data_IF_167300338394
#
_entry.id   IF_167300338394
#
_cell.length_a   1.000
_cell.length_b   1.000
_cell.length_c   1.000
_cell.angle_alpha   90.00
_cell.angle_beta   90.00
_cell.angle_gamma   90.00
#
_symmetry.space_group_name_H-M   'P 1'
#
loop_
_entity.id
_entity.type
_entity.pdbx_description
1 polymer ?
#
# COMPACT_ATOMS: atom_id res chain seq x y z
N UNK A 1 -11.83 8.88 -26.53
CA UNK A 1 -11.85 7.32 -25.80
C UNK A 1 -10.83 7.92 -24.54
N UNK A 2 -11.22 7.60 -23.46
CA UNK A 2 -10.96 7.51 -22.21
C UNK A 2 -10.05 6.69 -21.49
N UNK A 3 -8.65 6.79 -21.36
CA UNK A 3 -8.17 6.00 -20.56
C UNK A 3 -8.37 5.35 -19.53
N UNK A 4 -7.88 4.10 -18.91
CA UNK A 4 -8.01 4.29 -17.24
C UNK A 4 -7.20 5.46 -16.14
N UNK A 5 -6.54 6.28 -16.54
CA UNK A 5 -6.04 7.37 -15.72
C UNK A 5 -7.31 7.92 -15.59
N UNK A 6 -8.05 8.63 -17.36
CA UNK A 6 -8.95 9.57 -16.93
C UNK A 6 -10.29 8.81 -16.31
N UNK A 7 -10.45 7.99 -15.98
CA UNK A 7 -11.90 7.05 -15.34
C UNK A 7 -11.02 7.75 -14.20
N UNK A 8 -9.95 7.27 -13.27
CA UNK A 8 -9.78 7.08 -12.23
C UNK A 8 -9.30 8.52 -11.60
N UNK A 9 -9.20 9.53 -12.51
CA UNK A 9 -9.64 11.17 -11.88
C UNK A 9 -10.74 11.45 -11.92
N UNK A 10 -11.93 11.12 -12.93
CA UNK A 10 -13.28 11.39 -12.96
C UNK A 10 -13.78 10.76 -11.23
N UNK A 11 -13.81 9.28 -11.43
CA UNK A 11 -13.72 8.80 -9.94
C UNK A 11 -13.45 10.13 -9.03
N UNK A 12 -11.92 9.77 -8.86
CA UNK A 12 -11.79 11.18 -7.98
C UNK A 12 -12.53 12.57 -7.58
N UNK A 13 -12.76 12.82 -8.84
CA UNK A 13 -13.50 14.28 -8.85
C UNK A 13 -14.98 14.14 -8.39
N UNK A 14 -15.52 13.09 -8.52
CA UNK A 14 -16.65 12.79 -8.15
C UNK A 14 -17.22 12.15 -6.61
N UNK A 15 -15.80 11.24 -6.05
CA UNK A 15 -16.09 11.25 -4.96
C UNK A 15 -14.33 10.94 -4.39
N UNK A 16 -14.11 11.88 -4.14
CA UNK A 16 -12.49 12.25 -3.50
C UNK A 16 -12.22 11.40 -2.41
N UNK A 17 -12.73 10.63 -1.59
CA UNK A 17 -12.69 9.80 -0.36
C UNK A 17 -12.48 8.51 -0.88
N UNK A 18 -12.74 8.11 -2.29
CA UNK A 18 -12.53 6.34 -3.00
C UNK A 18 -11.00 6.00 -2.68
N UNK A 19 -10.70 5.46 -1.52
CA UNK A 19 -9.56 4.53 -1.46
C UNK A 19 -9.05 3.94 -2.80
N UNK A 20 -9.52 3.00 -3.20
CA UNK A 20 -9.69 2.41 -4.58
C UNK A 20 -9.20 2.97 -5.64
N UNK A 21 -9.84 3.96 -6.15
CA UNK A 21 -9.32 5.08 -6.98
C UNK A 21 -7.99 5.87 -6.87
N UNK A 22 -7.58 5.93 -6.03
CA UNK A 22 -6.24 6.64 -5.53
C UNK A 22 -4.89 5.40 -5.63
N UNK A 23 -5.91 4.44 -5.77
CA UNK A 23 -4.80 2.80 -5.26
C UNK A 23 -4.92 2.60 -6.82
N UNK A 24 -5.88 2.41 -7.68
CA UNK A 24 -5.36 1.97 -9.11
C UNK A 24 -5.00 2.83 -9.99
N UNK A 25 -5.00 4.17 -9.56
CA UNK A 25 -4.29 5.67 -10.12
C UNK A 25 -2.86 5.53 -10.10
N UNK A 26 -2.51 4.87 -9.13
CA UNK A 26 -1.19 4.89 -8.41
C UNK A 26 -0.29 3.48 -9.25
N UNK A 27 -1.08 2.65 -9.58
CA UNK A 27 -0.90 1.72 -10.02
C UNK A 27 -0.65 1.82 -11.97
N UNK A 28 -1.43 3.09 -11.88
CA UNK A 28 -0.69 3.12 -14.05
C UNK A 28 0.36 4.43 -13.76
N UNK A 29 1.08 4.61 -12.76
CA UNK A 29 1.63 5.64 -12.37
C UNK A 29 3.38 5.14 -12.93
N UNK A 30 4.73 5.29 -13.17
CA UNK A 30 5.74 5.00 -13.50
C UNK A 30 6.11 5.76 -12.28
N UNK A 31 7.10 5.36 -11.22
CA UNK A 31 7.84 5.74 -10.13
C UNK A 31 8.90 7.52 -10.25
N UNK A 32 8.78 7.48 -11.21
CA UNK A 32 9.45 9.23 -11.81
C UNK A 32 8.48 10.24 -12.15
N UNK A 33 7.10 9.38 -12.43
CA UNK A 33 6.19 10.39 -12.89
C UNK A 33 4.88 10.90 -11.76
N UNK A 34 4.41 12.26 -11.86
CA UNK A 34 3.73 12.57 -11.11
C UNK A 34 2.33 13.29 -12.19
N UNK A 35 1.14 13.24 -11.64
CA UNK A 35 0.10 13.28 -11.78
C UNK A 35 -0.99 14.58 -11.38
N UNK A 36 -1.37 15.20 -12.12
CA UNK A 36 -2.56 16.23 -11.29
C UNK A 36 -3.81 15.86 -11.05
N UNK A 37 -3.99 15.80 -9.78
CA UNK A 37 -5.30 15.16 -9.01
C UNK A 37 -6.35 16.13 -8.61
N UNK A 38 -7.88 16.33 -9.40
CA UNK A 38 -8.29 17.17 -9.07
C UNK A 38 -8.99 16.85 -7.63
N UNK A 39 -9.32 17.91 -6.72
CA UNK A 39 -10.22 18.07 -5.50
C UNK A 39 -10.62 19.03 -5.30
N UNK A 40 -11.69 19.08 -4.00
CA UNK A 40 -12.62 19.99 -3.85
C UNK A 40 -11.99 21.41 -3.56
N UNK A 41 -10.43 21.24 -3.25
CA UNK A 41 -10.13 22.38 -3.24
C UNK A 41 -9.35 23.62 -3.89
N UNK A 42 -9.50 22.92 -5.59
CA UNK A 42 -8.65 22.86 -6.31
C UNK A 42 -7.62 21.49 -7.17
N UNK A 43 -6.73 21.29 -6.90
CA UNK A 43 -5.76 20.33 -7.65
C UNK A 43 -4.62 20.00 -7.24
N UNK A 44 -3.92 19.05 -6.84
CA UNK A 44 -2.77 18.65 -6.00
C UNK A 44 -1.91 17.64 -6.98
N UNK A 45 -0.41 17.64 -7.02
CA UNK A 45 0.92 17.31 -7.36
C UNK A 45 0.63 15.65 -7.01
N UNK A 46 0.41 14.55 -7.31
CA UNK A 46 0.55 13.18 -6.48
C UNK A 46 1.88 12.30 -7.47
N UNK A 47 2.61 11.78 -6.79
CA UNK A 47 3.75 10.80 -7.18
C UNK A 47 2.74 9.35 -6.74
N UNK A 48 3.52 8.24 -7.91
CA UNK A 48 2.77 6.65 -7.12
C UNK A 48 2.82 6.43 -5.68
N UNK A 49 3.46 7.03 -5.18
CA UNK A 49 3.80 6.67 -3.49
C UNK A 49 2.86 7.43 -2.92
N UNK A 50 2.85 8.89 -3.01
CA UNK A 50 1.83 9.35 -2.55
C UNK A 50 0.26 9.30 -2.44
N UNK A 51 -0.14 8.80 -3.72
CA UNK A 51 -1.04 7.75 -4.03
C UNK A 51 -2.00 6.71 -3.48
N UNK A 52 -0.75 5.33 -3.01
CA UNK A 52 -0.43 4.95 -2.08
C UNK A 52 -1.13 4.92 -1.02
N UNK A 53 -0.49 5.98 -0.42
CA UNK A 53 -0.40 6.64 1.11
C UNK A 53 -1.80 6.80 1.33
N UNK A 54 -2.08 7.59 0.32
CA UNK A 54 -3.83 8.69 0.32
C UNK A 54 -4.33 7.52 0.63
N UNK A 55 -4.47 6.36 -0.26
CA UNK A 55 -5.53 5.10 -0.32
C UNK A 55 -5.38 4.42 1.16
N UNK A 56 -4.13 4.59 1.60
CA UNK A 56 -4.50 3.95 2.72
C UNK A 56 -4.75 4.86 3.90
N UNK A 57 -4.46 5.95 3.69
CA UNK A 57 -5.18 7.06 4.90
C UNK A 57 -6.68 6.97 5.11
N UNK A 58 -7.40 7.16 3.51
CA UNK A 58 -8.78 7.04 3.74
C UNK A 58 -9.29 5.58 4.10
N UNK A 59 -8.41 4.21 3.48
CA UNK A 59 -8.98 3.22 3.92
C UNK A 59 -7.70 2.23 4.55
N UNK A 60 -7.65 2.31 5.54
CA UNK A 60 -6.45 1.42 6.67
C UNK A 60 -6.65 0.06 6.20
N UNK A 61 -8.21 -0.87 5.93
CA UNK A 61 -8.32 -1.84 5.57
C UNK A 61 -7.63 -2.47 4.19
N UNK A 62 -7.18 -1.56 3.13
CA UNK A 62 -6.94 -1.77 1.58
C UNK A 62 -5.47 -2.40 1.75
N UNK A 63 -5.77 -4.00 2.20
CA UNK A 63 -4.45 -4.64 2.15
C UNK A 63 -3.42 -4.92 0.69
N UNK A 64 -3.92 -4.61 -0.24
CA UNK A 64 -2.98 -4.28 -1.24
C UNK A 64 -2.21 -3.17 -1.25
N UNK A 65 -2.57 -1.72 -0.68
CA UNK A 65 -1.98 -1.00 -0.78
C UNK A 65 -0.93 -0.62 -0.07
N UNK A 66 -0.64 -2.03 1.06
CA UNK A 66 0.16 -1.77 2.03
C UNK A 66 1.68 -2.74 1.18
N UNK A 67 1.10 -4.13 0.52
CA UNK A 67 1.83 -4.95 -0.16
C UNK A 67 2.56 -3.82 -1.35
N UNK A 68 1.79 -3.34 -2.00
CA UNK A 68 2.34 -2.41 -3.10
C UNK A 68 3.52 -0.62 -2.56
N UNK A 69 2.41 -0.35 -1.34
CA UNK A 69 3.71 0.37 -0.51
C UNK A 69 5.13 -0.26 0.18
N UNK A 70 5.15 -1.60 0.26
CA UNK A 70 6.58 -2.40 0.61
C UNK A 70 7.28 -2.53 -0.55
N UNK A 71 7.03 -2.86 -1.39
CA UNK A 71 7.78 -3.15 -3.26
C UNK A 71 8.35 -1.40 -3.52
N UNK A 72 7.51 -0.47 -3.27
CA UNK A 72 8.26 0.57 -3.44
C UNK A 72 9.25 1.04 -2.83
N UNK A 73 9.16 1.01 -1.22
CA UNK A 73 10.90 1.02 -0.32
C UNK A 73 11.72 0.41 -0.25
N UNK A 74 12.82 0.85 -0.34
CA UNK A 74 14.47 0.86 -0.91
C UNK A 74 14.44 -0.19 0.65
N UNK A 75 15.73 -1.13 0.55
CA UNK A 75 16.05 -2.16 1.27
C UNK A 75 16.63 -0.92 2.40
N UNK A 76 15.58 -1.44 3.78
CA UNK A 76 16.08 -0.36 5.02
C UNK A 76 15.32 0.90 5.41
N UNK A 77 14.69 1.08 3.73
CA UNK A 77 13.83 2.68 3.96
C UNK A 77 12.72 2.33 5.13
N UNK A 78 11.88 3.40 5.84
CA UNK A 78 10.80 3.19 6.57
C UNK A 78 10.20 4.37 6.13
N UNK A 79 8.75 4.05 6.28
CA UNK A 79 7.92 5.13 5.94
C UNK A 79 6.87 5.52 6.98
N UNK A 80 6.38 6.70 7.55
CA UNK A 80 5.30 7.14 8.27
C UNK A 80 3.62 6.81 7.61
N UNK A 81 3.35 6.43 8.00
CA UNK A 81 1.71 5.97 7.81
C UNK A 81 0.82 6.52 8.66
N UNK A 82 -0.12 6.98 8.15
CA UNK A 82 -1.35 7.61 9.10
C UNK A 82 -2.22 7.01 9.06
N UNK A 83 -3.03 6.02 10.67
CA UNK A 83 -3.59 5.48 10.35
C UNK A 83 -5.06 6.14 11.91
N UNK A 84 -6.59 5.53 11.60
CA UNK A 84 -7.01 5.71 12.36
C UNK A 84 -6.69 6.00 14.12
N UNK A 85 -5.90 5.62 14.18
CA UNK A 85 -5.34 4.82 16.02
C UNK A 85 -3.78 6.00 16.16
N UNK A 86 -3.53 6.77 15.04
CA UNK A 86 -2.05 7.58 14.97
C UNK A 86 -1.18 6.89 14.01
N UNK A 87 -0.22 8.07 13.50
CA UNK A 87 1.04 7.76 12.87
C UNK A 87 1.66 6.43 13.36
N UNK A 88 2.19 5.74 12.40
CA UNK A 88 3.21 4.84 12.54
C UNK A 88 4.48 4.70 11.53
N UNK A 89 5.61 4.34 12.37
CA UNK A 89 7.04 3.91 11.70
C UNK A 89 6.36 2.70 10.92
N UNK A 90 6.62 2.18 9.40
CA UNK A 90 6.74 0.96 8.69
C UNK A 90 7.94 0.41 8.13
N UNK A 91 8.71 -0.27 8.34
CA UNK A 91 9.18 -1.03 7.25
C UNK A 91 9.01 -1.93 6.49
N UNK A 92 9.66 -2.63 5.51
CA UNK A 92 9.29 -3.41 4.34
C UNK A 92 8.92 -4.65 4.50
N UNK A 93 8.71 -5.21 6.06
CA UNK A 93 8.43 -6.61 6.29
C UNK A 93 7.30 -6.00 7.19
N UNK A 94 7.54 -5.05 7.77
CA UNK A 94 6.16 -4.88 8.71
C UNK A 94 5.00 -4.44 8.00
N UNK A 95 5.16 -4.10 7.07
CA UNK A 95 4.41 -3.85 5.43
C UNK A 95 3.70 -4.92 4.96
N UNK A 96 4.49 -5.72 4.82
CA UNK A 96 3.68 -7.00 4.21
C UNK A 96 3.05 -7.78 5.31
N UNK A 97 3.12 -7.92 6.40
CA UNK A 97 3.00 -8.60 7.89
C UNK A 97 1.31 -7.73 8.06
N UNK A 98 1.63 -5.98 7.73
CA UNK A 98 -0.09 -5.51 8.13
C UNK A 98 -1.18 -6.15 6.60
N UNK A 99 -0.50 -6.13 5.65
CA UNK A 99 -0.89 -6.70 4.27
C UNK A 99 -1.71 -7.99 4.69
N UNK A 100 -0.66 -9.09 5.01
CA UNK A 100 -1.51 -10.24 5.45
C UNK A 100 -2.52 -9.96 6.94
N UNK A 101 -1.95 -9.04 7.64
CA UNK A 101 -2.86 -9.25 8.79
C UNK A 101 -4.54 -8.89 8.68
N UNK A 102 -4.41 -7.83 7.27
CA UNK A 102 -5.73 -7.25 7.09
C UNK A 102 -6.60 -8.30 6.22
N UNK A 103 -5.63 -9.14 5.27
CA UNK A 103 -6.05 -10.39 4.25
C UNK A 103 -4.79 -11.61 4.53
N UNK A 104 -5.56 -12.40 5.31
CA UNK A 104 -4.64 -13.65 5.74
C UNK A 104 -4.40 -14.53 4.14
N UNK A 105 -5.23 -14.59 2.91
CA UNK A 105 -5.12 -14.72 1.80
C UNK A 105 -4.54 -14.45 1.01
N UNK A 106 -3.29 -13.38 1.02
CA UNK A 106 -3.07 -12.23 -0.32
C UNK A 106 -1.82 -13.16 -0.55
N UNK A 107 -1.66 -13.90 -1.38
CA UNK A 107 -0.48 -14.80 -1.89
C UNK A 107 0.83 -13.83 -1.68
N UNK A 108 0.53 -12.92 -2.54
CA UNK A 108 1.50 -11.84 -3.19
C UNK A 108 2.48 -11.44 -1.41
N UNK A 109 1.90 -10.78 -0.75
CA UNK A 109 2.30 -10.73 0.65
C UNK A 109 3.40 -11.80 1.11
N UNK A 110 3.04 -12.87 1.35
CA UNK A 110 3.45 -14.25 1.64
C UNK A 110 4.69 -13.89 0.66
N UNK A 111 4.81 -14.11 -0.66
CA UNK A 111 5.22 -14.21 -1.75
C UNK A 111 6.79 -13.34 -1.27
N UNK A 112 7.05 -11.64 -1.33
CA UNK A 112 7.73 -11.03 -1.57
C UNK A 112 8.30 -11.10 0.56
N UNK A 113 7.36 -10.93 1.63
CA UNK A 113 7.95 -11.61 2.49
C UNK A 113 9.00 -12.34 2.95
N UNK A 114 8.74 -13.01 2.51
CA UNK A 114 10.08 -14.58 1.95
C UNK A 114 11.10 -14.19 1.09
N UNK A 115 11.06 -13.18 0.40
CA UNK A 115 12.34 -12.93 0.01
C UNK A 115 13.03 -11.59 0.75
N UNK A 116 12.18 -10.49 1.57
CA UNK A 116 13.02 -10.01 2.44
C UNK A 116 13.67 -10.80 3.34
N UNK A 117 13.37 -11.53 4.24
CA UNK A 117 13.61 -12.63 5.06
C UNK A 117 14.99 -12.95 4.75
N UNK A 118 15.97 -12.69 6.15
CA UNK A 118 17.55 -13.31 5.78
C UNK A 118 17.49 -15.05 5.84
N UNK A 119 18.52 -15.43 5.74
CA UNK A 119 18.57 -16.85 5.94
C UNK A 119 18.62 -17.44 6.90
N UNK A 120 17.59 -18.34 8.01
CA UNK A 120 17.56 -18.67 8.95
C UNK A 120 16.72 -17.41 10.16
N UNK A 121 16.03 -16.53 9.43
CA UNK A 121 15.40 -15.23 10.02
C UNK A 121 13.87 -16.10 10.53
N UNK A 122 13.70 -15.99 11.76
CA UNK A 122 12.09 -16.68 12.13
C UNK A 122 11.33 -15.08 11.97
N UNK A 123 10.00 -15.60 11.22
CA UNK A 123 8.89 -14.42 11.14
C UNK A 123 7.34 -15.05 11.97
N UNK A 124 6.94 -14.00 12.75
CA UNK A 124 5.26 -14.66 13.38
C UNK A 124 4.50 -13.54 12.44
N UNK A 125 3.71 -14.34 12.19
CA UNK A 125 2.29 -13.57 11.15
C UNK A 125 1.34 -13.85 11.92
N UNK A 126 0.00 -13.26 12.09
CA UNK A 126 -0.74 -13.01 12.97
C UNK A 126 -2.21 -13.10 11.77
N UNK A 127 -2.65 -14.49 12.26
CA UNK A 127 -4.02 -14.91 11.27
C UNK A 127 -5.10 -15.21 11.94
N UNK A 128 -6.36 -15.26 11.31
CA UNK A 128 -7.25 -15.39 12.42
C UNK A 128 -7.70 -16.47 13.06
N UNK A 129 -7.12 -17.37 12.56
CA UNK A 129 -7.02 -18.68 13.52
C UNK A 129 -5.69 -18.96 14.72
N UNK A 130 -5.16 -17.81 14.52
CA UNK A 130 -4.07 -17.87 15.73
C UNK A 130 -2.63 -17.47 14.74
N UNK A 131 -1.62 -17.41 15.55
CA UNK A 131 -0.01 -16.87 15.16
C UNK A 131 0.68 -18.14 14.08
N UNK A 132 1.20 -18.10 13.47
CA UNK A 132 2.01 -18.95 12.54
C UNK A 132 3.47 -18.09 12.99
N UNK A 133 4.50 -19.02 12.49
CA UNK A 133 5.40 -19.16 12.94
C UNK A 133 6.20 -19.87 11.57
N UNK A 134 7.00 -18.86 10.61
CA UNK A 134 7.58 -19.11 9.67
C UNK A 134 8.98 -18.78 9.51
N UNK A 135 10.22 -19.59 8.96
CA UNK A 135 11.81 -19.73 9.30
C UNK A 135 12.01 -19.59 7.74
N UNK A 136 12.92 -18.56 7.09
CA UNK A 136 13.48 -18.89 5.90
C UNK A 136 14.27 -19.99 5.97
N UNK A 137 14.52 -20.74 5.42
CA UNK A 137 15.48 -22.04 5.39
C UNK A 137 16.68 -21.73 3.63
#
# INVERSE_FOLDING_TARGET
>A
MFDKIDLYLEAIRLYNVLALAYYYLANQLSANYTIRVPLKAGHRMFNQRQLTLEAIRLDNGLSLAYSDLANQLSANETIKVWLKAGDRMFDKKELYLEAIRLHNGLAEAYFYLGHELSTGEKIKVQLRDGDQEFTKE
#
